data_IF_564623154143
#
_entry.id   IF_564623154143
#
_cell.length_a   1.000
_cell.length_b   1.000
_cell.length_c   1.000
_cell.angle_alpha   90.00
_cell.angle_beta   90.00
_cell.angle_gamma   90.00
#
_symmetry.space_group_name_H-M   'P 1'
#
loop_
_entity.id
_entity.type
_entity.pdbx_description
1 polymer ?
#
# COMPACT_ATOMS: atom_id res chain seq x y z
N UNK A 1 -12.49 -38.25 63.36
CA UNK A 1 -13.29 -38.83 62.94
C UNK A 1 -14.06 -37.42 61.93
N UNK A 2 -14.19 -37.82 60.51
CA UNK A 2 -14.19 -36.50 59.27
C UNK A 2 -15.23 -35.63 59.69
N UNK A 3 -15.35 -34.71 59.55
CA UNK A 3 -16.56 -33.61 59.87
C UNK A 3 -16.58 -32.91 58.31
N UNK A 4 -17.63 -33.54 57.70
CA UNK A 4 -18.24 -33.24 56.31
C UNK A 4 -18.85 -32.19 56.37
N UNK A 5 -17.93 -31.20 55.71
CA UNK A 5 -18.58 -29.96 55.72
C UNK A 5 -19.81 -29.94 54.28
N UNK A 6 -21.16 -30.10 54.28
CA UNK A 6 -21.78 -30.26 53.40
C UNK A 6 -22.10 -28.74 52.83
N UNK A 7 -21.36 -28.40 51.60
CA UNK A 7 -21.52 -26.99 51.10
C UNK A 7 -23.41 -26.67 50.72
N UNK A 8 -24.10 -25.87 51.47
CA UNK A 8 -25.00 -26.13 51.33
C UNK A 8 -25.35 -25.04 49.73
N UNK A 9 -26.42 -25.51 48.74
CA UNK A 9 -26.10 -24.78 47.40
C UNK A 9 -27.26 -23.69 47.99
N UNK A 10 -26.80 -22.31 48.32
CA UNK A 10 -27.16 -20.86 48.44
C UNK A 10 -27.64 -20.01 46.98
N UNK A 11 -28.55 -19.39 47.24
CA UNK A 11 -29.29 -18.72 45.88
C UNK A 11 -28.00 -17.66 45.44
N UNK A 12 -26.77 -17.65 46.07
CA UNK A 12 -25.85 -16.81 45.60
C UNK A 12 -24.89 -17.66 44.89
N UNK A 13 -24.68 -18.85 45.03
CA UNK A 13 -23.58 -19.91 44.63
C UNK A 13 -24.55 -19.88 42.82
N UNK A 14 -25.95 -20.34 43.27
CA UNK A 14 -26.89 -20.47 41.60
C UNK A 14 -26.72 -19.43 40.83
N UNK A 15 -26.44 -17.56 41.43
CA UNK A 15 -26.67 -16.76 40.67
C UNK A 15 -25.12 -16.82 39.91
N UNK A 16 -23.92 -17.07 40.85
CA UNK A 16 -22.75 -16.87 40.27
C UNK A 16 -22.39 -18.12 38.93
N UNK A 17 -23.10 -19.06 39.29
CA UNK A 17 -22.85 -20.43 38.28
C UNK A 17 -23.62 -19.79 37.32
N UNK A 18 -24.35 -19.64 37.29
CA UNK A 18 -25.76 -18.64 36.34
C UNK A 18 -24.48 -17.82 35.43
N UNK A 19 -24.18 -16.73 36.22
CA UNK A 19 -23.45 -15.61 35.73
C UNK A 19 -22.19 -16.00 34.78
N UNK A 20 -21.37 -17.02 35.66
CA UNK A 20 -20.32 -17.51 34.77
C UNK A 20 -20.63 -18.65 33.56
N UNK A 21 -21.30 -19.56 33.58
CA UNK A 21 -21.71 -20.52 32.36
C UNK A 21 -22.26 -19.70 31.47
N UNK A 22 -23.20 -18.50 31.44
CA UNK A 22 -23.47 -17.65 30.82
C UNK A 22 -22.70 -17.06 30.06
N UNK A 23 -21.58 -16.20 30.30
CA UNK A 23 -20.64 -15.35 30.36
C UNK A 23 -19.40 -16.29 29.66
N UNK A 24 -19.01 -17.97 29.67
CA UNK A 24 -18.81 -18.92 29.58
C UNK A 24 -19.16 -19.31 27.80
N UNK A 25 -20.78 -19.44 27.81
CA UNK A 25 -21.25 -19.55 26.62
C UNK A 25 -21.42 -18.24 25.52
N UNK A 26 -21.70 -17.09 26.11
CA UNK A 26 -20.95 -15.69 25.12
C UNK A 26 -19.49 -16.00 24.67
N UNK A 27 -18.58 -16.51 25.13
CA UNK A 27 -17.10 -16.69 24.66
C UNK A 27 -17.08 -17.21 23.46
N UNK A 28 -18.00 -18.40 23.33
CA UNK A 28 -18.26 -19.55 22.31
C UNK A 28 -18.44 -19.05 21.09
N UNK A 29 -19.38 -17.92 21.30
CA UNK A 29 -19.93 -16.88 20.00
C UNK A 29 -18.79 -15.96 19.83
N UNK A 30 -18.08 -15.55 20.43
CA UNK A 30 -17.35 -14.46 20.07
C UNK A 30 -16.17 -15.52 19.33
N UNK A 31 -15.73 -16.20 20.11
CA UNK A 31 -14.34 -17.49 19.17
C UNK A 31 -15.29 -17.74 17.67
N UNK A 32 -16.56 -18.29 17.94
CA UNK A 32 -16.92 -18.60 16.25
C UNK A 32 -16.67 -17.47 15.52
N UNK A 33 -16.89 -16.05 16.04
CA UNK A 33 -17.19 -14.87 14.77
C UNK A 33 -15.61 -14.83 14.31
N UNK A 34 -14.71 -15.00 15.48
CA UNK A 34 -13.52 -14.55 15.25
C UNK A 34 -12.51 -15.64 14.16
N UNK A 35 -13.25 -16.77 14.36
CA UNK A 35 -13.21 -18.14 13.60
C UNK A 35 -13.24 -17.42 11.60
N UNK A 36 -15.07 -17.57 11.96
CA UNK A 36 -14.94 -17.33 10.57
C UNK A 36 -14.43 -15.75 9.73
N UNK A 37 -14.31 -14.40 10.64
CA UNK A 37 -13.45 -13.72 10.01
C UNK A 37 -12.04 -14.01 9.24
N UNK A 38 -10.82 -14.86 9.91
CA UNK A 38 -10.40 -15.57 9.26
C UNK A 38 -10.30 -16.27 8.03
N UNK A 39 -11.48 -16.57 7.85
CA UNK A 39 -11.83 -17.76 6.61
C UNK A 39 -12.48 -15.86 5.42
N UNK A 40 -12.58 -15.06 5.78
CA UNK A 40 -13.42 -14.19 4.88
C UNK A 40 -12.41 -13.26 4.59
N UNK A 41 -11.25 -13.23 5.03
CA UNK A 41 -9.93 -12.30 4.35
C UNK A 41 -9.78 -12.77 3.20
N UNK A 42 -10.53 -12.23 1.92
CA UNK A 42 -10.01 -12.39 0.63
C UNK A 42 -8.32 -12.14 0.21
N UNK A 43 -7.77 -13.14 0.23
CA UNK A 43 -5.97 -12.43 -0.17
C UNK A 43 -5.59 -11.51 -0.98
N UNK A 44 -5.11 -9.98 -0.23
CA UNK A 44 -4.57 -8.93 -0.56
C UNK A 44 -4.16 -9.07 -2.37
N UNK A 45 -4.73 -9.20 -3.68
CA UNK A 45 -4.69 -8.49 -4.82
C UNK A 45 -3.00 -8.41 -5.00
N UNK A 46 -2.57 -7.44 -3.74
CA UNK A 46 -1.12 -6.83 -3.90
C UNK A 46 -0.49 -6.80 -2.66
N UNK A 47 0.46 -7.13 -2.00
CA UNK A 47 1.11 -6.97 -0.85
C UNK A 47 1.37 -5.42 -0.76
N UNK A 48 1.93 -4.42 -1.81
CA UNK A 48 1.69 -2.93 -1.06
C UNK A 48 1.63 -2.29 -2.18
N UNK A 49 0.83 -1.18 -1.80
CA UNK A 49 0.84 0.04 -3.03
C UNK A 49 1.24 1.56 -2.63
N UNK A 50 2.32 1.72 -3.17
CA UNK A 50 3.02 3.25 -3.25
C UNK A 50 2.10 3.93 -4.15
N UNK A 51 1.49 4.82 -3.37
CA UNK A 51 1.14 6.10 -4.30
C UNK A 51 1.82 7.56 -4.55
N UNK A 52 2.04 7.85 -5.35
CA UNK A 52 3.20 9.57 -5.51
C UNK A 52 2.58 10.41 -6.58
N UNK A 53 2.13 11.15 -4.99
CA UNK A 53 1.28 12.49 -5.86
C UNK A 53 2.08 13.77 -5.80
N UNK A 54 2.81 14.30 -7.51
CA UNK A 54 3.54 15.09 -7.93
C UNK A 54 2.39 15.59 -8.58
N UNK A 55 2.36 17.20 -7.94
CA UNK A 55 1.01 18.14 -8.60
C UNK A 55 1.83 18.06 -9.99
N UNK A 56 1.11 17.79 -10.53
CA UNK A 56 1.96 18.09 -12.19
C UNK A 56 3.24 17.37 -12.62
N UNK A 57 3.56 16.00 -11.99
CA UNK A 57 4.54 15.13 -12.55
C UNK A 57 6.13 15.95 -12.42
N UNK A 58 7.12 14.79 -12.49
CA UNK A 58 8.56 15.19 -12.75
C UNK A 58 8.68 15.43 -14.07
N UNK A 59 9.39 16.77 -14.29
CA UNK A 59 9.94 17.30 -15.51
C UNK A 59 10.15 16.33 -16.36
N UNK A 60 10.08 15.70 -17.68
CA UNK A 60 10.73 15.18 -18.13
C UNK A 60 12.08 14.84 -18.83
N UNK A 61 11.88 16.20 -19.05
CA UNK A 61 13.54 16.80 -19.17
C UNK A 61 14.48 16.15 -18.20
N UNK A 62 14.29 16.76 -16.51
CA UNK A 62 14.61 15.88 -15.63
C UNK A 62 14.88 14.58 -15.34
N UNK A 63 14.52 13.68 -16.26
CA UNK A 63 14.11 12.27 -15.87
C UNK A 63 14.48 11.19 -17.24
N UNK A 64 13.48 11.12 -18.28
CA UNK A 64 13.31 10.59 -19.25
C UNK A 64 13.79 10.76 -20.74
N UNK A 65 13.66 12.29 -20.90
CA UNK A 65 13.78 12.62 -21.93
C UNK A 65 14.79 14.42 -21.95
N UNK A 66 15.99 14.11 -21.53
CA UNK A 66 17.19 15.32 -20.92
C UNK A 66 17.35 16.06 -22.23
N UNK A 67 17.13 15.73 -23.38
CA UNK A 67 18.01 15.83 -24.70
C UNK A 67 19.31 16.48 -24.26
N UNK A 68 20.15 15.69 -24.38
CA UNK A 68 21.43 16.56 -24.12
C UNK A 68 22.10 17.14 -24.51
N UNK A 69 22.00 16.44 -26.35
CA UNK A 69 22.41 17.47 -27.45
C UNK A 69 21.62 18.82 -27.98
N UNK A 70 20.48 19.01 -27.28
CA UNK A 70 19.69 20.27 -27.51
C UNK A 70 20.67 21.71 -26.82
N UNK A 71 20.12 22.75 -27.30
CA UNK A 71 20.45 24.14 -26.93
C UNK A 71 20.25 24.00 -25.16
N UNK A 72 21.27 24.54 -24.22
CA UNK A 72 22.00 25.09 -22.85
C UNK A 72 20.27 25.30 -22.21
N UNK A 73 19.67 26.42 -23.08
CA UNK A 73 18.70 26.97 -22.67
C UNK A 73 17.04 25.80 -23.01
N UNK A 74 17.44 25.12 -23.07
CA UNK A 74 15.73 23.94 -23.40
C UNK A 74 16.14 22.81 -23.13
N UNK A 75 17.61 22.07 -23.05
CA UNK A 75 17.41 20.75 -22.08
C UNK A 75 17.32 20.44 -20.93
N UNK A 76 17.28 19.89 -20.54
CA UNK A 76 17.22 19.58 -18.76
C UNK A 76 18.85 19.37 -18.36
N UNK A 77 18.77 19.76 -17.32
CA UNK A 77 19.84 20.71 -16.44
C UNK A 77 21.09 19.32 -15.96
N UNK A 78 20.53 18.15 -15.74
CA UNK A 78 21.46 16.91 -14.96
C UNK A 78 21.73 16.61 -16.63
N UNK A 79 22.57 15.14 -16.21
CA UNK A 79 23.60 14.32 -16.94
C UNK A 79 22.88 12.73 -17.10
N UNK A 80 23.07 12.27 -18.34
CA UNK A 80 22.12 11.20 -18.71
C UNK A 80 23.31 9.90 -18.47
N UNK A 81 22.61 8.54 -17.86
CA UNK A 81 23.25 7.57 -18.01
C UNK A 81 22.54 6.70 -18.19
N UNK A 82 23.36 5.87 -18.86
CA UNK A 82 22.85 4.72 -19.39
C UNK A 82 22.24 3.57 -18.48
N UNK A 83 20.82 3.21 -19.00
CA UNK A 83 19.94 2.23 -18.00
C UNK A 83 20.60 0.76 -18.86
N UNK A 84 19.73 -0.29 -17.60
CA UNK A 84 19.66 -1.73 -18.21
C UNK A 84 19.38 -1.62 -19.36
N UNK A 85 18.58 -0.93 -20.06
CA UNK A 85 17.83 -1.47 -21.35
C UNK A 85 18.77 -0.60 -22.41
N UNK A 86 19.73 -1.17 -23.38
CA UNK A 86 20.62 -0.28 -24.31
C UNK A 86 19.61 0.84 -25.23
N UNK A 87 20.44 2.14 -25.71
CA UNK A 87 19.46 3.06 -26.24
C UNK A 87 18.70 3.78 -25.25
N UNK A 88 18.29 3.22 -23.95
CA UNK A 88 17.56 4.52 -23.42
C UNK A 88 18.36 5.15 -22.27
N UNK A 89 18.55 6.25 -22.13
CA UNK A 89 19.28 7.08 -20.99
C UNK A 89 18.15 7.49 -20.28
N UNK A 90 18.69 8.27 -18.99
CA UNK A 90 17.93 8.20 -17.38
C UNK A 90 18.93 9.45 -16.97
N UNK A 91 18.21 9.99 -16.16
CA UNK A 91 19.05 11.11 -15.50
C UNK A 91 19.65 10.22 -14.07
N UNK A 92 21.13 11.00 -13.84
CA UNK A 92 21.93 10.56 -12.86
C UNK A 92 21.52 10.34 -11.75
N UNK A 93 20.63 10.81 -11.11
CA UNK A 93 19.95 11.11 -10.15
C UNK A 93 18.61 9.77 -9.80
N UNK A 94 18.56 9.31 -10.71
CA UNK A 94 17.82 7.81 -10.84
C UNK A 94 18.38 6.75 -11.25
N UNK A 95 19.62 6.29 -10.39
CA UNK A 95 20.50 4.97 -10.34
C UNK A 95 19.65 4.10 -9.96
N UNK A 96 18.69 3.80 -9.08
CA UNK A 96 18.13 2.78 -9.19
C UNK A 96 16.78 2.64 -10.39
N UNK A 97 16.28 3.27 -10.33
CA UNK A 97 15.31 3.19 -11.72
C UNK A 97 15.98 2.83 -12.70
N UNK A 98 17.07 3.29 -13.37
CA UNK A 98 17.69 3.01 -14.44
C UNK A 98 18.67 1.47 -14.71
N UNK A 99 18.19 0.57 -13.25
CA UNK A 99 18.29 -0.80 -13.35
C UNK A 99 16.92 -1.68 -13.38
N UNK A 100 16.38 -1.21 -13.06
CA UNK A 100 14.36 -1.49 -13.65
C UNK A 100 14.17 -1.00 -14.83
N UNK A 101 14.49 -0.30 -15.48
CA UNK A 101 13.63 0.59 -17.04
C UNK A 101 12.89 -0.49 -17.57
N UNK A 102 13.37 -1.75 -17.48
CA UNK A 102 13.06 -3.22 -18.17
C UNK A 102 11.68 -3.66 -17.66
N UNK A 103 11.67 -3.23 -16.70
CA UNK A 103 9.89 -3.71 -15.93
C UNK A 103 9.05 -2.83 -15.92
N UNK A 104 8.86 -1.59 -16.44
CA UNK A 104 8.21 -0.50 -17.26
C UNK A 104 7.96 -0.50 -18.88
N UNK A 105 6.91 0.25 -18.84
CA UNK A 105 6.74 0.51 -20.55
C UNK A 105 6.76 1.96 -20.19
N UNK A 106 7.63 2.70 -21.10
CA UNK A 106 7.96 4.04 -21.76
C UNK A 106 6.88 4.02 -22.72
N UNK A 107 5.95 5.24 -22.43
CA UNK A 107 4.91 5.47 -22.83
C UNK A 107 5.63 7.28 -23.53
N UNK A 108 6.13 7.67 -24.89
CA UNK A 108 6.40 9.27 -25.17
C UNK A 108 5.18 9.54 -26.57
N UNK A 109 4.90 10.26 -26.02
CA UNK A 109 3.33 10.66 -26.92
C UNK A 109 2.39 11.34 -26.81
N UNK A 110 2.11 11.64 -25.09
CA UNK A 110 1.26 12.18 -24.69
C UNK A 110 1.37 13.84 -24.65
N UNK A 111 0.94 14.60 -25.39
CA UNK A 111 0.99 16.03 -25.44
C UNK A 111 -0.33 16.96 -25.71
N UNK A 112 -0.61 17.95 -25.43
CA UNK A 112 -2.02 18.76 -24.91
C UNK A 112 -1.71 19.76 -25.44
N UNK A 113 -2.76 20.72 -25.84
CA UNK A 113 -2.53 23.06 -26.25
C UNK A 113 -3.07 23.27 -24.97
N UNK A 114 -3.43 22.58 -24.17
CA UNK A 114 -3.74 23.34 -22.65
C UNK A 114 -2.01 24.14 -22.21
N UNK A 115 -2.62 25.23 -21.77
CA UNK A 115 -1.66 25.78 -21.03
C UNK A 115 -1.48 25.90 -19.90
N UNK A 116 -2.39 25.61 -18.98
CA UNK A 116 -2.77 25.63 -18.09
C UNK A 116 -2.80 24.34 -17.09
N UNK A 117 -2.31 24.66 -15.59
CA UNK A 117 -2.00 23.09 -15.08
C UNK A 117 -2.89 22.21 -14.54
N UNK A 118 -4.25 23.26 -14.25
CA UNK A 118 -5.35 22.11 -13.57
C UNK A 118 -6.11 21.76 -14.87
N UNK A 119 -6.02 22.14 -16.38
CA UNK A 119 -6.43 21.49 -17.01
C UNK A 119 -5.59 20.15 -17.58
N UNK A 120 -4.66 20.30 -17.76
CA UNK A 120 -3.45 19.04 -18.11
C UNK A 120 -4.20 18.01 -16.79
N UNK A 121 -4.48 18.18 -15.64
CA UNK A 121 -4.74 17.54 -14.76
C UNK A 121 -6.02 16.76 -14.90
N UNK A 122 -6.99 17.01 -15.57
CA UNK A 122 -8.26 17.11 -15.42
C UNK A 122 -8.53 15.66 -16.78
N UNK A 123 -7.76 16.00 -17.32
CA UNK A 123 -7.96 14.92 -18.77
C UNK A 123 -7.13 13.48 -18.36
#
# INVERSE_FOLDING_TARGET
MTDRHTRRVTRRTCLQAGWFGGMGLAMSDVLRLQAGQAQAKAKPLADSVLFVNLAGGPSHLDTLDMKPEGPQETRGEFQPIQSNMPGLMVCEHLPKFSKMVDRFTLIRGIHHSAGAHPQGQAY
#
